data_IF_862961358762
#
_entry.id   IF_862961358762
#
_cell.length_a   1.000
_cell.length_b   1.000
_cell.length_c   1.000
_cell.angle_alpha   90.00
_cell.angle_beta   90.00
_cell.angle_gamma   90.00
#
_symmetry.space_group_name_H-M   'P 1'
#
loop_
_entity.id
_entity.type
_entity.pdbx_description
1 polymer ?
#
# COMPACT_ATOMS: atom_id res chain seq x y z
N UNK A 1 23.74 -6.84 2.44
CA UNK A 1 23.38 -6.05 2.93
C UNK A 1 22.73 -5.21 2.33
N UNK A 2 21.17 -4.94 2.32
CA UNK A 2 20.59 -3.79 1.23
C UNK A 2 20.59 -2.78 2.42
N UNK A 3 20.98 -1.67 0.61
CA UNK A 3 21.11 -0.35 0.71
C UNK A 3 19.91 0.19 1.65
N UNK A 4 20.51 1.52 1.16
CA UNK A 4 19.25 2.43 2.46
C UNK A 4 18.25 2.52 1.30
N UNK A 5 16.76 2.04 1.63
CA UNK A 5 15.90 1.98 0.73
C UNK A 5 15.38 4.05 0.72
N UNK A 6 16.22 4.38 -0.09
CA UNK A 6 15.13 6.09 -0.39
C UNK A 6 14.08 5.86 -0.20
N UNK A 7 13.80 7.08 0.78
CA UNK A 7 12.21 7.32 0.92
C UNK A 7 11.26 7.56 -0.23
N UNK A 8 9.97 7.06 -0.40
CA UNK A 8 9.13 7.17 -1.60
C UNK A 8 8.92 8.73 -1.66
N UNK A 9 9.11 9.06 -2.87
CA UNK A 9 8.68 10.49 -3.49
C UNK A 9 7.60 10.58 -3.21
N UNK A 10 6.93 11.37 -2.48
CA UNK A 10 5.64 12.13 -1.59
C UNK A 10 4.96 12.67 -3.27
N UNK A 11 5.60 13.68 -3.83
CA UNK A 11 5.21 14.00 -5.35
C UNK A 11 4.99 13.00 -6.10
N UNK A 12 5.70 12.11 -6.86
CA UNK A 12 5.20 11.08 -7.84
C UNK A 12 4.42 10.06 -7.84
N UNK A 13 4.47 9.59 -5.77
CA UNK A 13 2.72 9.03 -5.48
C UNK A 13 1.12 9.73 -5.85
N UNK A 14 1.75 11.26 -5.55
CA UNK A 14 0.08 11.88 -6.00
C UNK A 14 -0.16 12.02 -7.18
N UNK A 15 0.70 12.21 -8.06
CA UNK A 15 0.93 12.39 -8.80
C UNK A 15 0.25 10.43 -9.86
N UNK A 16 0.34 9.76 -9.41
CA UNK A 16 0.37 8.22 -9.89
C UNK A 16 -0.80 8.11 -9.91
N UNK A 17 -1.27 8.54 -8.23
CA UNK A 17 -3.25 7.96 -7.30
C UNK A 17 -3.82 9.26 -8.30
N UNK A 18 -3.73 10.48 -8.51
CA UNK A 18 -4.28 11.73 -8.97
C UNK A 18 -4.91 11.10 -10.27
N UNK A 19 -4.07 10.80 -11.39
CA UNK A 19 -4.07 10.24 -12.26
C UNK A 19 -4.96 8.95 -12.89
N UNK A 20 -5.48 8.25 -11.77
CA UNK A 20 -6.40 7.18 -11.55
C UNK A 20 -7.27 7.20 -11.12
N UNK A 21 -7.58 8.67 -10.54
CA UNK A 21 -9.29 9.60 -9.79
C UNK A 21 -9.99 8.91 -10.33
N UNK A 22 -10.50 9.01 -11.39
CA UNK A 22 -11.58 8.46 -11.93
C UNK A 22 -12.17 7.35 -12.12
N UNK A 23 -11.07 5.82 -11.80
CA UNK A 23 -11.27 5.12 -11.80
C UNK A 23 -11.21 4.49 -9.95
N UNK A 24 -10.51 5.42 -9.49
CA UNK A 24 -11.10 5.14 -8.18
C UNK A 24 -12.52 5.21 -7.40
N UNK A 25 -12.98 6.46 -7.88
CA UNK A 25 -14.49 6.99 -7.79
C UNK A 25 -15.36 6.04 -8.68
N UNK A 26 -15.02 5.11 -9.87
CA UNK A 26 -16.21 4.61 -10.70
C UNK A 26 -16.42 4.99 -11.60
N UNK A 27 -15.71 6.20 -11.98
CA UNK A 27 -16.18 7.23 -13.72
C UNK A 27 -15.40 6.82 -14.51
N UNK A 28 -13.93 5.82 -14.07
CA UNK A 28 -13.31 5.73 -14.98
C UNK A 28 -12.74 4.21 -15.42
N UNK A 29 -11.98 4.63 -16.63
CA UNK A 29 -11.91 3.17 -16.90
C UNK A 29 -10.14 2.48 -16.12
N UNK A 30 -10.28 1.27 -15.79
CA UNK A 30 -8.86 0.27 -15.60
C UNK A 30 -7.67 0.91 -15.49
N UNK A 31 -6.98 1.41 -15.04
CA UNK A 31 -5.03 1.49 -15.03
C UNK A 31 -4.39 0.85 -16.05
N UNK A 32 -3.46 0.71 -16.77
CA UNK A 32 -2.80 0.18 -17.13
C UNK A 32 -1.72 -0.79 -16.37
N UNK A 33 -1.69 -2.06 -16.38
CA UNK A 33 -1.20 -3.04 -15.01
C UNK A 33 -0.08 -2.18 -14.54
N UNK A 34 0.86 -1.70 -15.41
CA UNK A 34 2.40 -0.78 -15.08
C UNK A 34 2.30 0.13 -14.01
N UNK A 35 1.14 0.69 -14.66
CA UNK A 35 0.64 2.02 -13.31
C UNK A 35 0.28 1.93 -11.81
N UNK A 36 -0.98 1.03 -12.00
CA UNK A 36 -1.13 0.38 -10.80
C UNK A 36 -0.52 -0.30 -10.06
N UNK A 37 0.84 -1.10 -10.66
CA UNK A 37 1.80 -1.57 -9.94
C UNK A 37 2.94 -0.58 -9.23
N UNK A 38 2.47 0.50 -9.89
CA UNK A 38 3.93 1.91 -9.55
C UNK A 38 2.96 2.15 -8.18
N UNK A 39 1.51 2.61 -8.50
CA UNK A 39 0.46 3.12 -7.46
C UNK A 39 0.41 2.54 -6.12
N UNK A 40 0.38 1.31 -6.14
CA UNK A 40 0.60 0.05 -5.61
C UNK A 40 1.76 -0.10 -4.34
N UNK A 41 2.86 -0.01 -5.29
CA UNK A 41 4.49 0.01 -4.69
C UNK A 41 4.45 1.38 -3.90
N UNK A 42 4.45 2.26 -4.26
CA UNK A 42 4.81 3.66 -3.64
C UNK A 42 3.74 3.62 -2.38
N UNK A 43 2.55 3.56 -2.50
CA UNK A 43 1.86 4.17 -1.39
C UNK A 43 2.30 2.79 -0.20
N UNK A 44 2.53 1.80 -0.76
CA UNK A 44 2.84 0.68 0.41
C UNK A 44 4.53 0.99 0.86
N UNK A 45 5.01 1.31 0.22
CA UNK A 45 6.29 1.75 0.50
C UNK A 45 6.17 3.31 1.31
N UNK A 46 5.40 4.18 1.16
CA UNK A 46 5.15 5.21 2.05
C UNK A 46 4.66 4.78 3.43
N UNK A 47 3.55 4.20 3.58
CA UNK A 47 3.08 2.86 4.73
C UNK A 47 4.50 2.24 5.61
N UNK A 48 4.87 2.05 5.17
CA UNK A 48 6.21 1.74 5.63
C UNK A 48 7.57 2.44 5.92
N UNK A 49 7.51 3.26 5.47
CA UNK A 49 8.25 4.92 5.70
C UNK A 49 7.43 5.76 6.94
N UNK A 50 6.33 5.65 6.99
CA UNK A 50 5.42 6.36 7.85
C UNK A 50 5.41 5.69 8.99
N UNK A 51 5.28 4.22 9.14
CA UNK A 51 5.27 3.34 10.39
C UNK A 51 6.45 2.01 10.25
N UNK A 52 7.44 2.53 10.54
CA UNK A 52 8.67 1.49 9.97
C UNK A 52 8.71 0.14 11.26
N UNK A 53 8.47 -0.67 11.09
CA UNK A 53 8.24 -2.60 11.50
C UNK A 53 8.40 -3.42 10.81
N UNK A 54 7.87 -4.59 12.04
CA UNK A 54 7.72 -5.61 10.99
C UNK A 54 6.10 -6.37 11.91
N UNK A 55 5.33 -5.91 13.15
CA UNK A 55 4.49 -6.70 13.42
C UNK A 55 3.67 -6.37 12.36
N UNK A 56 2.97 -5.90 11.43
CA UNK A 56 2.11 -6.40 10.80
C UNK A 56 2.70 -6.16 9.31
N UNK A 57 2.10 -7.32 8.55
CA UNK A 57 2.47 -7.45 7.10
C UNK A 57 0.94 -7.09 6.14
N UNK A 58 1.48 -5.85 5.20
CA UNK A 58 0.35 -5.59 4.06
C UNK A 58 0.67 -5.85 2.83
N UNK A 59 -0.49 -6.57 2.52
CA UNK A 59 -0.12 -7.26 0.92
C UNK A 59 -1.43 -6.85 -0.04
N UNK A 60 -1.18 -7.25 -1.52
CA UNK A 60 -1.65 -6.32 -2.31
C UNK A 60 -1.34 -7.00 -3.56
N UNK A 61 -2.02 -8.05 -3.22
CA UNK A 61 -1.10 -8.88 -4.75
C UNK A 61 -1.90 -8.70 -6.21
N UNK A 62 -1.49 -8.74 -7.52
CA UNK A 62 0.00 -9.33 -7.22
C UNK A 62 1.29 -8.71 -7.33
N UNK A 63 1.25 -7.53 -6.61
CA UNK A 63 2.42 -6.05 -6.95
C UNK A 63 3.00 -6.55 -5.72
N UNK A 64 2.61 -6.01 -4.84
CA UNK A 64 3.51 -5.88 -3.78
C UNK A 64 3.10 -6.75 -2.42
N UNK A 65 4.05 -6.74 -1.32
CA UNK A 65 3.79 -6.60 0.23
C UNK A 65 5.20 -6.02 1.20
N UNK A 66 4.37 -5.59 1.88
CA UNK A 66 5.62 -5.08 3.20
C UNK A 66 5.41 -5.17 4.37
N UNK A 67 6.48 -4.59 4.94
CA UNK A 67 5.99 -4.87 6.34
C UNK A 67 6.01 -3.47 7.27
N UNK A 68 5.75 -3.15 8.15
CA UNK A 68 5.65 -1.99 8.68
C UNK A 68 5.27 -2.30 10.38
N UNK A 69 4.79 -1.05 11.11
CA UNK A 69 4.38 -1.06 12.33
C UNK A 69 5.54 -1.74 13.30
N UNK A 70 5.82 -0.76 14.42
CA UNK A 70 6.55 -1.07 15.32
C UNK A 70 5.55 -1.95 16.56
N UNK A 71 6.72 -3.25 16.78
CA UNK A 71 6.06 -3.95 18.06
C UNK A 71 7.23 -5.30 18.08
N UNK A 72 6.59 -5.93 18.91
CA UNK A 72 6.99 -7.44 19.62
C UNK A 72 6.94 -8.22 18.05
N UNK A 73 8.42 -8.60 17.93
CA UNK A 73 8.18 -9.71 16.84
C UNK A 73 7.26 -11.09 17.22
N UNK A 74 6.18 -11.41 16.38
CA UNK A 74 5.76 -12.62 16.56
C UNK A 74 6.42 -13.88 17.28
N UNK A 75 6.52 -14.30 17.86
CA UNK A 75 6.89 -15.83 18.26
C UNK A 75 6.10 -16.89 17.74
N UNK A 76 6.66 -17.62 17.63
CA UNK A 76 6.00 -19.10 17.04
C UNK A 76 4.72 -19.37 17.84
N UNK A 77 3.50 -19.28 16.52
CA UNK A 77 2.47 -19.73 17.39
C UNK A 77 1.31 -18.49 17.67
N UNK A 78 1.59 -17.51 17.45
CA UNK A 78 0.75 -16.14 17.35
C UNK A 78 0.96 -15.78 15.85
N UNK A 79 -0.63 -15.37 15.13
CA UNK A 79 -0.53 -15.19 13.95
C UNK A 79 0.09 -13.92 13.82
N UNK A 80 0.94 -13.85 12.10
CA UNK A 80 1.20 -12.50 11.46
C UNK A 80 0.19 -11.94 11.64
N UNK A 81 0.16 -10.75 12.07
CA UNK A 81 -0.96 -9.82 12.03
C UNK A 81 -1.20 -9.42 10.12
N UNK A 82 -1.81 -10.09 9.58
CA UNK A 82 -1.66 -9.44 7.96
C UNK A 82 -2.93 -8.85 7.27
N UNK A 83 -2.65 -7.72 6.60
CA UNK A 83 -3.75 -7.21 5.51
C UNK A 83 -3.13 -7.78 4.10
N UNK A 84 -4.69 -8.36 3.83
CA UNK A 84 -4.24 -8.73 2.59
C UNK A 84 -5.42 -7.84 1.81
N UNK A 85 -5.97 -7.59 0.85
CA UNK A 85 -6.89 -6.80 -0.29
C UNK A 85 -6.58 -6.38 -1.61
N UNK A 86 -7.58 -6.14 -2.17
CA UNK A 86 -7.45 -5.97 -4.18
C UNK A 86 -6.71 -4.45 -3.78
N UNK A 87 -6.35 -4.48 -5.51
CA UNK A 87 -5.16 -3.18 -5.30
C UNK A 87 -6.34 -2.01 -5.55
N UNK A 88 -7.40 -1.90 -6.11
CA UNK A 88 -8.42 -0.76 -5.86
C UNK A 88 -8.88 -0.66 -4.99
N UNK A 89 -9.14 -1.69 -3.79
CA UNK A 89 -9.78 -1.23 -2.12
C UNK A 89 -8.37 -0.27 -1.42
N UNK A 90 -6.98 -1.34 -1.91
CA UNK A 90 -6.02 -0.78 -1.24
C UNK A 90 -5.75 0.96 -1.61
N UNK A 91 -5.50 1.12 -2.58
CA UNK A 91 -5.17 3.21 -3.59
C UNK A 91 -6.38 3.66 -2.79
N UNK A 92 -7.78 3.00 -2.61
CA UNK A 92 -8.83 4.02 -2.04
C UNK A 92 -8.53 4.41 -0.63
N UNK A 93 -8.13 3.03 0.43
CA UNK A 93 -7.90 3.22 1.72
C UNK A 93 -6.04 4.39 2.16
N UNK A 94 -5.39 4.31 0.95
CA UNK A 94 -4.39 4.90 0.78
C UNK A 94 -4.58 6.33 0.58
N UNK A 95 -5.54 6.61 -0.23
CA UNK A 95 -5.74 8.16 -0.76
C UNK A 95 -7.18 8.59 -0.33
N UNK A 96 -7.85 7.92 1.12
CA UNK A 96 -8.69 8.29 2.01
C UNK A 96 -10.04 8.41 1.04
N UNK A 97 -10.32 7.59 0.23
CA UNK A 97 -11.79 7.69 -0.68
C UNK A 97 -12.23 6.64 -0.01
N UNK A 98 -12.02 5.46 1.05
CA UNK A 98 -12.65 5.20 1.59
C UNK A 98 -12.34 5.11 3.10
N UNK A 99 -13.30 4.40 4.38
CA UNK A 99 -12.27 3.97 5.66
C UNK A 99 -12.14 3.20 5.98
N UNK A 100 -11.72 2.45 6.87
CA UNK A 100 -11.24 1.01 7.11
C UNK A 100 -12.25 0.66 7.67
N UNK A 101 -13.33 0.74 8.30
CA UNK A 101 -14.59 0.08 8.30
C UNK A 101 -15.71 -0.36 7.28
N UNK A 102 -15.55 0.47 6.52
CA UNK A 102 -16.13 0.27 5.35
C UNK A 102 -15.79 0.05 4.15
N UNK A 103 -14.48 -0.84 4.19
CA UNK A 103 -13.59 -0.72 2.98
C UNK A 103 -13.98 -2.36 2.56
#
# INVERSE_FOLDING_TARGET
>A
MSGPRHAPNPAELRRVVESMSGWLSGEGDKPERRELATAVRLSLHTLASDAPGNSVEVRVPPFAAVQCVGGPRHTRGTPSNVVETDPKTWLRLAAGLTDWATA
#
